data_IF_760700707655
#
_entry.id   IF_760700707655
#
_cell.length_a   1.000
_cell.length_b   1.000
_cell.length_c   1.000
_cell.angle_alpha   90.00
_cell.angle_beta   90.00
_cell.angle_gamma   90.00
#
_symmetry.space_group_name_H-M   'P 1'
#
loop_
_entity.id
_entity.type
_entity.pdbx_description
1 polymer ?
#
# COMPACT_ATOMS: atom_id res chain seq x y z
N UNK A 1 1.03 1.73 -16.77
CA UNK A 1 -0.40 2.02 -17.69
C UNK A 1 -0.01 2.43 -19.06
N UNK A 2 0.83 3.27 -19.67
CA UNK A 2 1.37 3.83 -21.23
C UNK A 2 0.48 5.36 -21.33
N UNK A 3 0.19 5.62 -20.23
CA UNK A 3 -0.88 7.02 -20.16
C UNK A 3 -0.02 8.26 -19.52
N UNK A 4 0.31 9.19 -20.60
CA UNK A 4 0.73 10.53 -20.05
C UNK A 4 0.14 11.33 -18.97
N UNK A 5 0.78 11.81 -18.25
CA UNK A 5 0.02 12.85 -17.55
C UNK A 5 -0.99 13.84 -17.91
N UNK A 6 -0.77 14.16 -19.37
CA UNK A 6 -1.62 14.85 -19.78
C UNK A 6 -3.16 14.05 -20.08
N UNK A 7 -3.23 12.83 -20.35
CA UNK A 7 -4.24 11.84 -20.26
C UNK A 7 -4.58 11.42 -19.05
N UNK A 8 -4.27 12.14 -17.78
CA UNK A 8 -4.78 11.81 -16.31
C UNK A 8 -5.05 13.25 -15.61
N UNK A 9 -6.16 13.45 -14.94
CA UNK A 9 -6.46 14.30 -14.50
C UNK A 9 -7.38 14.37 -12.98
N UNK A 10 -6.89 14.71 -12.30
CA UNK A 10 -7.14 14.78 -10.70
C UNK A 10 -8.62 15.80 -10.44
N UNK A 11 -9.63 14.53 -10.16
CA UNK A 11 -10.53 16.01 -9.65
C UNK A 11 -10.67 15.51 -7.68
N UNK A 12 -10.88 17.08 -7.34
CA UNK A 12 -11.14 17.58 -5.81
C UNK A 12 -12.93 17.56 -5.74
N UNK A 13 -13.15 17.05 -4.75
CA UNK A 13 -14.32 16.90 -4.16
C UNK A 13 -14.73 18.25 -3.78
N UNK A 14 -15.55 19.49 -4.17
CA UNK A 14 -16.11 20.55 -4.02
C UNK A 14 -15.24 21.64 -4.53
N UNK A 15 -13.73 21.58 -5.19
CA UNK A 15 -13.29 22.45 -6.01
C UNK A 15 -14.03 22.30 -7.81
N UNK A 16 -14.31 23.58 -8.57
CA UNK A 16 -14.46 23.87 -9.52
C UNK A 16 -13.69 23.07 -10.73
N UNK A 17 -14.58 21.86 -10.94
CA UNK A 17 -13.06 21.11 -11.87
C UNK A 17 -12.76 21.63 -13.68
N UNK A 18 -11.16 21.71 -13.67
CA UNK A 18 -10.85 22.50 -14.89
C UNK A 18 -11.78 20.97 -16.42
N UNK A 19 -12.62 21.37 -16.65
CA UNK A 19 -13.64 21.39 -17.50
C UNK A 19 -12.74 20.72 -18.68
N UNK A 20 -11.62 21.29 -19.44
CA UNK A 20 -10.91 21.20 -20.39
C UNK A 20 -9.90 19.90 -20.05
N UNK A 21 -9.45 19.86 -18.86
CA UNK A 21 -8.76 18.63 -18.29
C UNK A 21 -9.78 17.07 -18.32
N UNK A 22 -10.85 17.69 -17.92
CA UNK A 22 -11.90 16.60 -17.95
C UNK A 22 -12.04 15.85 -19.13
N UNK A 23 -12.32 16.40 -19.90
CA UNK A 23 -12.62 16.33 -21.55
C UNK A 23 -11.59 15.28 -22.40
N UNK A 24 -10.23 15.99 -21.72
CA UNK A 24 -8.81 15.54 -22.68
C UNK A 24 -8.60 14.00 -21.65
N UNK A 25 -9.00 14.10 -19.96
CA UNK A 25 -8.54 12.93 -19.68
C UNK A 25 -8.83 11.31 -20.02
N UNK A 26 -7.46 10.44 -20.16
CA UNK A 26 -8.95 8.79 -19.95
C UNK A 26 -8.49 8.35 -18.99
N UNK A 27 -8.12 8.76 -17.61
CA UNK A 27 -8.34 8.39 -15.99
C UNK A 27 -8.77 9.90 -15.31
N UNK A 28 -9.77 9.74 -14.99
CA UNK A 28 -10.37 11.05 -13.93
C UNK A 28 -10.28 10.24 -12.74
N UNK A 29 -8.67 10.71 -11.68
CA UNK A 29 -8.36 9.90 -10.33
C UNK A 29 -9.17 11.29 -9.31
N UNK A 30 -9.97 10.41 -8.21
CA UNK A 30 -10.32 10.74 -7.13
C UNK A 30 -8.68 11.33 -6.24
N UNK A 31 -9.17 12.90 -5.92
CA UNK A 31 -7.96 13.30 -5.16
C UNK A 31 -8.29 12.32 -3.75
N UNK A 32 -7.88 11.05 -3.68
CA UNK A 32 -7.65 10.37 -2.32
C UNK A 32 -6.13 9.98 -2.32
N UNK A 33 -6.19 9.80 -1.00
CA UNK A 33 -4.98 9.19 -0.68
C UNK A 33 -4.90 8.39 0.63
N UNK A 34 -4.01 7.66 0.95
CA UNK A 34 -3.71 6.65 2.14
C UNK A 34 -3.21 7.77 3.29
N UNK A 35 -3.67 7.95 4.24
CA UNK A 35 -3.34 8.64 5.21
C UNK A 35 -1.55 7.64 6.25
N UNK A 36 -1.70 6.52 5.55
CA UNK A 36 -0.50 5.69 5.93
C UNK A 36 0.84 6.06 4.99
N UNK A 37 0.42 6.03 3.80
CA UNK A 37 1.69 6.51 2.78
C UNK A 37 2.47 7.73 2.54
N UNK A 38 1.07 8.77 3.07
CA UNK A 38 1.06 10.45 2.85
C UNK A 38 2.18 11.05 4.44
N UNK A 39 2.84 9.79 4.93
CA UNK A 39 3.67 10.54 5.91
C UNK A 39 5.10 10.23 5.74
N UNK A 40 5.61 9.57 4.65
CA UNK A 40 6.59 9.51 4.35
C UNK A 40 7.08 10.75 3.75
N UNK A 41 8.10 11.27 4.11
CA UNK A 41 9.07 12.29 3.47
C UNK A 41 10.75 12.10 3.13
N UNK A 42 10.82 13.13 2.02
CA UNK A 42 12.43 12.94 1.68
C UNK A 42 13.48 13.18 2.57
N UNK A 43 13.50 13.63 3.79
CA UNK A 43 14.08 13.84 5.46
C UNK A 43 14.47 12.89 5.62
N UNK A 44 13.48 11.91 5.49
CA UNK A 44 13.69 10.61 6.47
C UNK A 44 14.07 9.66 5.77
N UNK A 45 13.97 9.88 4.10
CA UNK A 45 15.11 8.77 3.49
C UNK A 45 16.46 9.53 3.16
N UNK A 46 16.81 10.94 3.20
CA UNK A 46 17.95 11.44 3.08
C UNK A 46 18.79 11.03 5.06
N UNK A 47 18.30 11.05 5.60
CA UNK A 47 18.43 10.85 7.03
C UNK A 47 18.93 9.17 7.23
N UNK A 48 18.29 8.27 6.90
CA UNK A 48 18.79 6.92 6.78
C UNK A 48 19.66 6.98 5.85
N UNK A 49 20.00 7.47 4.93
CA UNK A 49 21.58 7.31 3.98
C UNK A 49 22.64 8.00 4.36
N UNK A 50 22.09 9.28 5.38
CA UNK A 50 23.19 9.56 6.36
C UNK A 50 23.70 8.63 7.11
N UNK A 51 22.86 7.91 8.03
CA UNK A 51 23.33 7.14 8.87
C UNK A 51 23.52 5.96 8.23
N UNK A 52 23.53 5.21 6.77
CA UNK A 52 24.26 4.23 5.87
C UNK A 52 24.22 4.61 4.53
N UNK A 53 25.28 5.33 4.16
CA UNK A 53 25.07 5.85 2.54
C UNK A 53 25.30 4.23 1.35
N UNK A 54 24.78 2.99 2.08
CA UNK A 54 24.67 2.04 1.31
C UNK A 54 23.03 1.50 2.01
N UNK A 55 22.36 2.39 2.41
CA UNK A 55 20.89 1.88 2.68
C UNK A 55 20.27 1.75 1.51
N UNK A 56 19.65 0.69 1.40
CA UNK A 56 18.72 0.31 0.44
C UNK A 56 16.97 0.95 0.62
N UNK A 57 16.52 1.66 -0.22
CA UNK A 57 15.16 2.04 -0.15
C UNK A 57 14.20 1.27 -0.64
N UNK A 58 13.33 0.95 -0.57
CA UNK A 58 11.78 0.58 -0.94
C UNK A 58 10.62 0.71 -0.60
N UNK A 59 10.15 1.63 -1.40
CA UNK A 59 8.33 2.15 -0.86
C UNK A 59 7.41 1.55 -1.45
N UNK A 60 5.83 2.21 -1.44
CA UNK A 60 4.87 0.90 -1.65
C UNK A 60 4.29 2.40 -2.96
N UNK A 61 4.24 1.83 -3.97
CA UNK A 61 3.31 3.04 -4.86
C UNK A 61 2.33 3.77 -4.31
N UNK A 62 1.91 3.79 -3.21
CA UNK A 62 0.72 4.72 -2.65
C UNK A 62 1.62 5.77 -1.87
N UNK A 63 2.55 5.83 -1.84
CA UNK A 63 3.46 7.02 -1.47
C UNK A 63 3.64 8.19 -2.63
N UNK A 64 3.97 9.38 -1.97
CA UNK A 64 3.92 10.70 -3.14
C UNK A 64 5.05 10.61 -3.95
N UNK A 65 4.76 11.37 -4.95
CA UNK A 65 5.65 11.05 -6.30
C UNK A 65 6.95 11.41 -5.89
N UNK A 66 7.25 12.30 -5.25
CA UNK A 66 8.74 12.64 -4.93
C UNK A 66 9.50 11.33 -3.61
N UNK A 67 8.86 10.58 -3.13
CA UNK A 67 8.96 9.70 -2.35
C UNK A 67 9.39 8.34 -3.42
N UNK A 68 8.16 8.56 -4.10
CA UNK A 68 8.56 7.27 -5.17
C UNK A 68 9.71 6.91 -6.04
N UNK A 69 10.33 8.44 -6.74
CA UNK A 69 11.46 8.66 -7.44
C UNK A 69 12.43 8.59 -6.29
N UNK A 70 12.50 9.35 -5.23
CA UNK A 70 13.85 8.82 -4.00
C UNK A 70 14.07 7.40 -3.68
N UNK A 71 13.42 6.77 -4.07
CA UNK A 71 13.44 5.64 -3.79
C UNK A 71 14.57 4.53 -4.53
N UNK A 72 14.90 3.53 -3.85
CA UNK A 72 15.90 2.53 -4.95
C UNK A 72 14.84 1.54 -5.67
N UNK A 73 13.68 1.18 -4.97
CA UNK A 73 13.02 0.17 -5.86
C UNK A 73 11.41 0.52 -5.07
N UNK A 74 10.23 0.09 -5.96
CA UNK A 74 9.16 0.84 -6.17
C UNK A 74 7.98 -0.19 -6.54
N UNK A 75 6.87 -1.45 -5.51
CA UNK A 75 6.07 -1.78 -5.52
C UNK A 75 4.84 -2.58 -4.37
N UNK A 76 4.08 -3.56 -4.38
CA UNK A 76 2.92 -3.73 -4.37
C UNK A 76 4.14 -4.56 -2.77
N UNK A 77 3.26 -4.77 -1.86
CA UNK A 77 3.75 -5.14 -0.34
C UNK A 77 4.46 -6.81 -0.87
N UNK A 78 3.93 -7.56 -1.28
CA UNK A 78 4.69 -8.55 -1.73
C UNK A 78 6.15 -8.40 -3.09
N UNK A 79 6.02 -7.21 -3.55
CA UNK A 79 7.41 -7.01 -4.17
C UNK A 79 8.42 -6.19 -3.17
N UNK A 80 7.85 -5.67 -2.14
CA UNK A 80 8.59 -5.32 -1.59
C UNK A 80 9.54 -6.90 -0.32
N UNK A 81 8.48 -7.57 -0.40
CA UNK A 81 9.05 -8.70 0.46
C UNK A 81 9.86 -9.34 -0.12
N UNK A 82 9.55 -9.74 -1.38
CA UNK A 82 10.66 -10.39 -2.12
C UNK A 82 11.86 -9.59 -2.75
N UNK A 83 11.55 -8.41 -2.64
CA UNK A 83 12.57 -7.34 -2.66
C UNK A 83 13.79 -7.32 -1.84
N UNK A 84 12.95 -7.71 -0.26
CA UNK A 84 13.88 -7.94 1.15
C UNK A 84 14.55 -8.67 1.04
N UNK A 85 13.84 -10.23 0.97
CA UNK A 85 14.59 -11.34 0.84
C UNK A 85 15.38 -12.00 -0.44
N UNK A 86 15.61 -10.85 -1.45
CA UNK A 86 16.42 -11.10 -2.49
C UNK A 86 17.88 -10.47 -2.14
N UNK A 87 17.85 -9.33 -1.32
CA UNK A 87 19.37 -8.59 -0.72
C UNK A 87 20.05 -9.57 0.27
N UNK A 88 21.68 -9.13 0.06
CA UNK A 88 22.65 -9.99 0.30
C UNK A 88 22.39 -9.98 2.15
N UNK A 89 23.22 -10.83 3.22
CA UNK A 89 23.18 -10.75 4.46
C UNK A 89 23.81 -9.17 4.90
N UNK A 90 23.42 -8.57 5.87
CA UNK A 90 24.06 -7.75 5.92
C UNK A 90 23.78 -6.14 5.41
N UNK A 91 22.34 -6.38 4.28
CA UNK A 91 21.59 -5.33 4.07
C UNK A 91 20.89 -4.64 4.97
N UNK A 92 21.33 -2.92 4.70
CA UNK A 92 20.35 -2.08 5.38
C UNK A 92 19.32 -1.31 4.95
N UNK A 93 18.33 -1.67 4.83
CA UNK A 93 16.70 -1.52 3.88
C UNK A 93 15.62 -0.58 4.57
N UNK A 94 15.35 0.43 4.34
CA UNK A 94 14.51 1.24 4.36
C UNK A 94 13.21 0.99 4.22
N UNK A 95 12.02 0.71 4.66
CA UNK A 95 10.79 0.05 4.40
C UNK A 95 9.65 1.50 4.38
N UNK A 96 8.90 1.51 2.77
CA UNK A 96 8.07 2.82 2.91
C UNK A 96 6.61 2.07 2.88
N UNK A 97 6.26 1.05 3.83
CA UNK A 97 4.58 0.46 4.05
C UNK A 97 4.27 0.80 5.59
N UNK A 98 3.41 -0.07 5.37
CA UNK A 98 2.61 -0.39 6.64
C UNK A 98 3.46 -1.03 7.75
N UNK A 99 3.29 -0.66 9.07
CA UNK A 99 4.43 -1.01 10.01
C UNK A 99 4.58 -2.35 10.53
N UNK A 100 3.66 -3.29 10.62
CA UNK A 100 3.64 -4.40 11.33
C UNK A 100 4.35 -5.66 9.92
N UNK A 101 4.12 -5.29 8.74
CA UNK A 101 5.05 -5.41 7.48
C UNK A 101 6.39 -5.90 7.45
N UNK A 102 6.79 -4.48 8.20
CA UNK A 102 8.09 -4.05 8.07
C UNK A 102 8.84 -4.87 9.85
N UNK A 103 8.15 -4.55 10.58
CA UNK A 103 9.04 -5.36 11.77
C UNK A 103 8.87 -6.66 11.55
N UNK A 104 7.09 -7.57 10.77
CA UNK A 104 7.17 -9.05 10.33
C UNK A 104 8.56 -9.24 9.38
N UNK A 105 9.09 -8.59 8.68
CA UNK A 105 10.73 -8.74 7.87
C UNK A 105 11.75 -8.93 8.35
N UNK A 106 11.69 -7.67 9.48
CA UNK A 106 12.73 -7.78 10.26
C UNK A 106 12.97 -9.17 11.12
N UNK A 107 12.08 -9.02 11.78
CA UNK A 107 12.14 -10.29 12.51
C UNK A 107 12.10 -11.44 12.22
N UNK A 108 12.00 -11.85 10.44
CA UNK A 108 12.52 -12.97 9.89
C UNK A 108 13.69 -13.05 8.97
N UNK A 109 14.27 -11.52 8.71
CA UNK A 109 15.82 -11.90 8.37
C UNK A 109 16.45 -11.02 9.44
N UNK A 110 17.03 -11.79 10.64
CA UNK A 110 17.77 -11.07 11.87
C UNK A 110 19.39 -10.61 11.40
N UNK A 111 19.76 -11.61 9.98
CA UNK A 111 20.73 -11.06 9.66
C UNK A 111 20.76 -10.02 8.53
N UNK A 112 19.81 -9.17 8.68
CA UNK A 112 19.83 -7.78 7.90
C UNK A 112 19.25 -6.37 8.61
N UNK A 113 19.18 -5.43 8.55
CA UNK A 113 18.74 -4.34 9.15
C UNK A 113 17.55 -3.58 8.36
N UNK A 114 16.24 -4.58 8.86
CA UNK A 114 15.14 -3.61 7.76
C UNK A 114 14.37 -2.88 8.96
N UNK A 115 13.89 -1.73 8.40
CA UNK A 115 13.89 -0.14 9.12
C UNK A 115 12.40 0.54 8.67
N UNK A 116 11.28 0.77 8.71
CA UNK A 116 10.31 1.43 9.00
C UNK A 116 10.92 2.97 8.78
N UNK A 117 11.06 3.95 7.31
CA UNK A 117 11.00 5.29 7.15
C UNK A 117 10.68 5.80 7.97
N UNK A 118 9.26 5.72 8.37
CA UNK A 118 8.61 6.68 9.09
C UNK A 118 9.03 6.07 10.94
N UNK A 119 9.50 6.85 11.94
CA UNK A 119 10.09 6.50 13.44
C UNK A 119 8.55 6.31 13.98
N UNK A 120 8.04 7.07 13.42
CA UNK A 120 6.21 6.88 14.28
C UNK A 120 5.77 5.86 13.67
N UNK A 121 5.19 4.96 14.67
CA UNK A 121 4.16 3.70 14.26
C UNK A 121 2.80 4.60 13.42
N UNK A 122 2.96 4.08 12.33
CA UNK A 122 1.93 4.28 12.07
C UNK A 122 1.27 3.03 11.43
N UNK A 123 -0.08 2.99 12.51
CA UNK A 123 -1.21 1.62 12.30
C UNK A 123 -2.12 2.19 11.19
N UNK A 124 -2.39 1.05 10.50
CA UNK A 124 -3.55 1.10 9.43
C UNK A 124 -4.93 1.10 10.33
N UNK A 125 -5.67 2.34 11.17
CA UNK A 125 -6.01 2.22 12.41
C UNK A 125 -7.79 1.13 11.97
N UNK A 126 -7.87 1.21 10.23
CA UNK A 126 -8.84 0.21 10.42
C UNK A 126 -7.76 -0.70 10.56
N UNK A 127 -6.61 -1.35 9.72
CA UNK A 127 -6.67 -2.83 10.17
C UNK A 127 -6.46 -3.43 11.11
N UNK A 128 -6.06 -2.19 12.06
CA UNK A 128 -6.13 -2.41 13.60
C UNK A 128 -7.32 -2.52 14.79
N UNK A 129 -8.20 -2.78 13.77
CA UNK A 129 -9.88 -2.93 13.97
C UNK A 129 -9.60 -4.55 14.23
N UNK A 130 -8.85 -5.28 13.55
CA UNK A 130 -9.17 -6.80 13.74
C UNK A 130 -7.67 -6.96 14.76
N UNK A 131 -8.26 -7.55 15.85
CA UNK A 131 -8.15 -8.78 16.93
C UNK A 131 -8.01 -9.89 17.14
N UNK A 132 -7.11 -10.43 17.89
CA UNK A 132 -7.06 -11.72 18.31
C UNK A 132 -8.30 -11.88 19.12
N UNK A 133 -8.68 -11.37 20.08
CA UNK A 133 -10.18 -11.71 20.63
C UNK A 133 -11.25 -11.24 20.04
N UNK A 134 -11.40 -10.67 18.97
CA UNK A 134 -12.53 -10.60 18.15
C UNK A 134 -12.72 -11.85 17.30
N UNK A 135 -11.49 -12.01 16.60
CA UNK A 135 -11.68 -13.73 16.19
C UNK A 135 -12.06 -14.70 16.53
N UNK A 136 -11.47 -14.85 18.06
CA UNK A 136 -12.15 -16.00 18.72
C UNK A 136 -13.79 -15.99 19.21
N UNK A 137 -14.38 -14.74 19.35
CA UNK A 137 -15.98 -14.19 19.65
C UNK A 137 -16.41 -14.59 18.88
N UNK A 138 -15.79 -14.13 16.90
CA UNK A 138 -16.70 -14.70 15.97
C UNK A 138 -16.08 -16.10 15.27
N UNK A 139 -15.35 -16.86 15.81
CA UNK A 139 -15.15 -18.52 15.70
C UNK A 139 -15.86 -19.24 16.67
N UNK A 140 -16.05 -19.03 17.99
CA UNK A 140 -16.88 -19.60 18.95
C UNK A 140 -18.56 -19.29 18.39
N UNK A 141 -18.82 -18.45 17.85
CA UNK A 141 -20.27 -18.08 17.37
C UNK A 141 -20.78 -19.04 16.26
N UNK A 142 -19.65 -18.87 14.87
CA UNK A 142 -19.93 -19.97 14.24
C UNK A 142 -19.57 -21.13 14.80
N UNK A 143 -19.12 -21.84 15.79
CA UNK A 143 -19.17 -23.06 15.97
C UNK A 143 -20.36 -23.45 16.70
N UNK A 144 -20.97 -22.07 17.64
CA UNK A 144 -22.44 -22.73 18.00
C UNK A 144 -23.42 -22.69 17.02
N UNK A 145 -23.75 -22.23 15.55
CA UNK A 145 -24.45 -22.48 14.77
C UNK A 145 -24.80 -20.99 14.66
N UNK A 146 -23.88 -19.55 14.57
CA UNK A 146 -24.42 -17.96 14.59
C UNK A 146 -24.14 -17.51 13.05
N UNK A 147 -24.21 -17.04 12.19
CA UNK A 147 -23.56 -16.56 10.97
C UNK A 147 -22.84 -14.88 11.54
N UNK A 148 -22.41 -14.16 12.59
CA UNK A 148 -22.44 -12.68 12.64
C UNK A 148 -21.39 -12.56 11.70
N UNK A 149 -21.59 -10.99 10.96
CA UNK A 149 -21.09 -9.92 10.02
C UNK A 149 -20.74 -10.58 8.82
N UNK A 150 -22.19 -11.83 7.97
CA UNK A 150 -21.61 -12.16 7.25
C UNK A 150 -21.50 -11.34 5.75
N UNK A 151 -20.75 -11.03 5.65
CA UNK A 151 -20.02 -9.76 4.38
C UNK A 151 -21.17 -10.49 3.02
N UNK A 152 -22.33 -9.78 2.60
CA UNK A 152 -23.23 -9.86 1.40
C UNK A 152 -23.69 -9.14 0.93
N UNK A 153 -23.48 -9.27 -0.37
CA UNK A 153 -23.16 -7.88 -1.95
C UNK A 153 -24.55 -8.56 -2.92
N UNK A 154 -25.18 -7.38 -2.93
CA UNK A 154 -26.23 -7.97 -3.75
C UNK A 154 -26.17 -8.45 -5.31
N UNK A 155 -26.46 -9.24 -5.53
CA UNK A 155 -26.42 -10.17 -6.86
C UNK A 155 -25.90 -9.06 -8.07
N UNK A 156 -26.53 -8.19 -8.05
CA UNK A 156 -26.11 -7.52 -9.38
C UNK A 156 -25.18 -7.01 -9.44
N UNK A 157 -24.61 -6.04 -8.19
CA UNK A 157 -23.28 -5.36 -7.94
C UNK A 157 -21.64 -6.75 -7.81
N UNK A 158 -22.39 -7.83 -7.35
CA UNK A 158 -21.56 -8.69 -7.24
C UNK A 158 -21.55 -9.42 -9.00
N UNK A 159 -22.22 -9.35 -9.41
CA UNK A 159 -21.86 -9.56 -11.20
C UNK A 159 -21.49 -9.08 -11.67
N UNK A 160 -21.62 -7.70 -11.76
CA UNK A 160 -20.91 -6.33 -12.43
C UNK A 160 -19.20 -6.55 -11.87
N UNK A 161 -19.23 -6.82 -10.39
CA UNK A 161 -17.47 -6.69 -9.64
C UNK A 161 -16.77 -7.67 -10.40
N UNK A 162 -17.74 -8.58 -10.31
CA UNK A 162 -16.88 -10.21 -11.16
C UNK A 162 -16.34 -10.17 -12.65
N UNK A 163 -16.68 -9.07 -13.12
CA UNK A 163 -16.57 -9.51 -14.61
C UNK A 163 -15.41 -8.22 -15.02
N UNK A 164 -15.20 -7.41 -14.16
CA UNK A 164 -14.38 -6.38 -14.55
C UNK A 164 -13.07 -7.16 -13.72
N UNK A 165 -13.41 -7.89 -12.11
CA UNK A 165 -12.10 -9.16 -12.15
C UNK A 165 -11.55 -9.81 -12.74
N UNK A 166 -12.78 -10.67 -13.28
CA UNK A 166 -12.44 -12.13 -14.17
C UNK A 166 -11.23 -11.09 -15.74
N UNK A 167 -12.09 -9.76 -16.10
CA UNK A 167 -11.02 -8.98 -17.14
C UNK A 167 -9.72 -8.95 -16.45
N UNK A 168 -9.25 -8.46 -15.57
CA UNK A 168 -8.20 -7.72 -14.88
C UNK A 168 -6.95 -9.33 -15.03
N UNK A 169 -7.99 -10.65 -14.51
CA UNK A 169 -7.21 -11.80 -14.46
C UNK A 169 -6.93 -12.45 -15.72
N UNK A 170 -7.47 -11.60 -16.39
CA UNK A 170 -7.35 -12.60 -17.64
C UNK A 170 -6.73 -11.73 -19.07
N UNK A 171 -6.10 -10.90 -18.69
CA UNK A 171 -4.79 -10.19 -18.94
C UNK A 171 -3.89 -10.77 -18.09
N UNK A 172 -3.22 -11.40 -19.11
CA UNK A 172 -1.80 -12.33 -18.66
C UNK A 172 -0.49 -11.40 -19.48
N UNK A 173 0.03 -10.89 -18.72
CA UNK A 173 1.36 -10.22 -19.17
C UNK A 173 2.54 -11.46 -19.18
#
# INVERSE_FOLDING_TARGET
>A
MGLSEEEMCIWTPNEEPGWDALEAAKIVLWHGYCSVHRRFTIEQITEMRMENENALIVVHPECRDEIVAAADAVGSTEFIRNYVADQPEGSVIGVGTEINMVKRLDAKYPNKSVTCLDPLVCPCSTMYMIHPMYLLDVLERIIAGEIPNQVKVPAETSAKAKLSLDRMLSIRN
#
